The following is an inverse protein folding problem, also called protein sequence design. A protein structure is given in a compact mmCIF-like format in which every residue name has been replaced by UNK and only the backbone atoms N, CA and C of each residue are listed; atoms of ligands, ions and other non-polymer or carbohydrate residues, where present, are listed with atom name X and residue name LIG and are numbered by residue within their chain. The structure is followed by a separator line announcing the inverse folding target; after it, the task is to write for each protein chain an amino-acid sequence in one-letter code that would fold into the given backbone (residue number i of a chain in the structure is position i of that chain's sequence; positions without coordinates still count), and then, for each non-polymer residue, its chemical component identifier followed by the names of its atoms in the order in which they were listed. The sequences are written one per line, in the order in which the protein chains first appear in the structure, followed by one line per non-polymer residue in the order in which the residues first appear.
data_IF_099063029635
#
_entry.id   IF_099063029635
#
_cell.length_a   1.000
_cell.length_b   1.000
_cell.length_c   1.000
_cell.angle_alpha   90.00
_cell.angle_beta   90.00
_cell.angle_gamma   90.00
#
_symmetry.space_group_name_H-M   'P 1'
#
loop_
_entity.id
_entity.type
_entity.pdbx_description
1 polymer ?
#
# COMPACT_ATOMS: atom_id res chain seq x y z
N UNK A 1 22.05 -52.07 19.80
CA UNK A 1 21.01 -51.85 18.45
C UNK A 1 19.92 -51.29 19.25
N UNK A 2 19.14 -50.70 18.26
CA UNK A 2 17.35 -50.26 18.53
C UNK A 2 17.71 -48.63 19.41
N UNK A 3 18.19 -47.50 18.31
CA UNK A 3 18.09 -46.32 19.12
C UNK A 3 16.90 -45.68 17.97
N UNK A 4 15.59 -46.26 18.44
CA UNK A 4 14.26 -45.29 17.49
C UNK A 4 12.91 -45.34 18.18
N UNK A 5 13.32 -44.22 19.79
CA UNK A 5 12.80 -43.80 20.39
C UNK A 5 12.08 -42.09 20.00
N UNK A 6 10.75 -42.43 19.69
CA UNK A 6 9.62 -40.78 19.44
C UNK A 6 10.75 -39.48 20.12
N UNK A 7 10.34 -38.19 18.89
CA UNK A 7 10.43 -37.42 18.99
C UNK A 7 8.82 -37.08 19.35
N UNK A 8 8.29 -37.04 20.57
CA UNK A 8 7.19 -36.89 20.77
C UNK A 8 7.02 -35.71 21.43
N UNK A 9 6.89 -34.61 21.43
CA UNK A 9 7.22 -33.70 22.44
C UNK A 9 6.23 -32.17 21.77
N UNK A 10 5.43 -32.48 20.80
CA UNK A 10 4.53 -31.76 20.61
C UNK A 10 3.34 -32.11 21.80
N UNK A 11 3.31 -31.27 22.86
CA UNK A 11 2.00 -31.23 23.49
C UNK A 11 0.72 -30.52 22.95
N UNK A 12 -0.03 -31.27 22.52
CA UNK A 12 -1.33 -30.42 22.18
C UNK A 12 -1.60 -29.19 23.15
N UNK A 13 -1.61 -27.90 23.17
CA UNK A 13 -1.76 -27.50 24.48
C UNK A 13 -3.60 -27.59 24.14
N UNK A 14 -3.90 -27.68 25.22
CA UNK A 14 -5.24 -27.49 25.82
C UNK A 14 -5.67 -26.44 26.05
N UNK A 15 -6.32 -25.68 25.13
CA UNK A 15 -7.02 -24.23 24.54
C UNK A 15 -7.97 -24.52 25.16
N UNK A 16 -8.56 -24.80 26.87
CA UNK A 16 -9.51 -24.47 27.72
C UNK A 16 -9.55 -23.16 27.96
N UNK A 17 -9.59 -22.27 27.19
CA UNK A 17 -10.56 -20.61 26.89
C UNK A 17 -10.53 -20.77 25.82
N UNK A 18 -12.61 -21.03 25.75
CA UNK A 18 -13.22 -20.66 25.00
C UNK A 18 -13.15 -19.22 24.49
N UNK A 19 -12.57 -18.83 23.69
CA UNK A 19 -12.81 -17.37 23.09
C UNK A 19 -13.77 -18.15 22.22
N UNK A 20 -15.05 -17.16 21.81
CA UNK A 20 -15.91 -17.67 20.88
C UNK A 20 -15.49 -17.32 19.53
N UNK A 21 -14.96 -18.67 18.93
CA UNK A 21 -14.11 -18.83 17.76
C UNK A 21 -15.01 -18.81 16.47
N UNK A 22 -16.36 -17.83 16.82
CA UNK A 22 -17.12 -17.63 15.61
C UNK A 22 -17.06 -16.53 15.21
N UNK A 23 -15.95 -16.56 13.94
CA UNK A 23 -15.97 -14.78 13.19
C UNK A 23 -17.34 -14.96 12.40
N UNK A 24 -17.68 -13.61 12.30
CA UNK A 24 -18.87 -13.38 11.50
C UNK A 24 -19.06 -13.04 9.96
N UNK A 25 -19.55 -13.28 9.27
CA UNK A 25 -19.62 -12.94 7.91
C UNK A 25 -18.79 -11.72 7.87
N UNK A 26 -18.95 -10.85 8.32
CA UNK A 26 -18.46 -9.50 8.24
C UNK A 26 -16.65 -9.42 8.79
N UNK A 27 -16.38 -10.03 9.54
CA UNK A 27 -15.28 -10.63 9.87
C UNK A 27 -14.37 -11.49 8.70
N UNK A 28 -15.08 -12.58 8.06
CA UNK A 28 -14.99 -13.31 7.08
C UNK A 28 -14.12 -12.36 5.66
N UNK A 29 -15.44 -11.09 5.20
CA UNK A 29 -15.33 -10.23 4.02
C UNK A 29 -14.01 -9.81 4.22
N UNK A 30 -13.78 -9.07 5.42
CA UNK A 30 -12.64 -8.14 5.83
C UNK A 30 -11.26 -8.79 5.81
N UNK A 31 -11.19 -9.58 6.13
CA UNK A 31 -9.58 -10.92 6.39
C UNK A 31 -9.61 -11.44 4.51
N UNK A 32 -10.83 -11.20 3.59
CA UNK A 32 -10.59 -12.33 2.47
C UNK A 32 -10.12 -10.90 1.28
N UNK A 33 -11.15 -9.64 1.61
CA UNK A 33 -11.00 -8.61 1.16
C UNK A 33 -9.30 -8.12 1.11
N UNK A 34 -8.16 -7.98 2.59
CA UNK A 34 -7.68 -7.80 2.88
C UNK A 34 -6.08 -8.46 2.25
N UNK A 35 -6.83 -9.66 2.04
CA UNK A 35 -5.40 -11.07 1.64
C UNK A 35 -5.17 -10.64 0.38
N UNK A 36 -6.69 -10.67 -0.16
CA UNK A 36 -6.90 -10.46 -1.83
C UNK A 36 -5.70 -9.08 -2.04
N UNK A 37 -6.24 -8.00 -1.47
CA UNK A 37 -6.04 -6.77 -1.67
C UNK A 37 -4.31 -6.76 -1.43
N UNK A 38 -4.10 -7.27 0.01
CA UNK A 38 -2.59 -7.07 0.22
C UNK A 38 -1.40 -8.63 -0.58
N UNK A 39 -1.48 -9.49 -0.51
CA UNK A 39 -1.27 -10.27 -1.30
C UNK A 39 -1.44 -11.00 -1.87
N UNK A 40 -2.40 -10.60 -2.82
CA UNK A 40 -2.49 -11.27 -4.23
C UNK A 40 -2.54 -10.51 -5.62
N UNK A 41 -3.09 -9.19 -5.70
CA UNK A 41 -3.18 -8.27 -6.31
C UNK A 41 -2.00 -7.47 -7.46
N UNK A 42 -0.97 -7.49 -6.40
CA UNK A 42 -0.04 -7.29 -6.90
C UNK A 42 1.26 -7.99 -7.46
N UNK A 43 0.68 -9.28 -8.16
CA UNK A 43 1.18 -10.23 -8.77
C UNK A 43 0.58 -11.02 -9.29
N UNK A 44 -0.46 -11.15 -9.07
CA UNK A 44 -1.60 -12.37 -10.02
C UNK A 44 -1.97 -11.09 -11.41
N UNK A 45 -2.52 -9.84 -10.69
CA UNK A 45 -2.72 -8.77 -12.14
C UNK A 45 -2.08 -8.98 -13.20
N UNK A 46 -0.90 -8.95 -12.68
CA UNK A 46 0.15 -8.85 -14.19
C UNK A 46 0.54 -10.32 -14.64
N UNK A 47 0.59 -11.26 -14.26
CA UNK A 47 0.23 -12.65 -14.77
C UNK A 47 0.11 -13.02 -16.48
N UNK A 48 -0.53 -11.98 -17.09
CA UNK A 48 -0.57 -11.99 -18.42
C UNK A 48 0.42 -11.65 -19.50
N UNK A 49 1.20 -10.53 -18.45
CA UNK A 49 2.25 -10.02 -18.80
C UNK A 49 3.44 -11.00 -19.46
N UNK A 50 3.64 -11.72 -18.54
CA UNK A 50 4.73 -13.11 -18.35
C UNK A 50 4.64 -13.67 -20.11
N UNK A 51 3.14 -14.19 -20.40
CA UNK A 51 3.13 -14.51 -21.60
C UNK A 51 3.40 -13.85 -23.12
N UNK A 52 3.15 -12.05 -22.61
CA UNK A 52 3.18 -11.13 -23.71
C UNK A 52 4.41 -10.64 -23.84
N UNK A 53 5.20 -10.70 -22.98
CA UNK A 53 6.31 -9.30 -22.90
C UNK A 53 7.54 -10.18 -21.79
N UNK A 54 7.30 -11.38 -21.58
CA UNK A 54 8.43 -11.79 -20.34
C UNK A 54 8.78 -11.62 -19.45
N UNK A 55 9.28 -12.40 -18.70
CA UNK A 55 9.15 -12.61 -17.37
C UNK A 55 10.10 -11.62 -16.82
N UNK A 56 10.85 -10.80 -17.52
CA UNK A 56 12.01 -9.51 -16.91
C UNK A 56 10.71 -8.47 -16.82
N UNK A 57 9.86 -8.19 -17.82
CA UNK A 57 8.77 -7.12 -17.73
C UNK A 57 7.96 -7.71 -16.99
N UNK A 58 7.45 -8.71 -16.43
CA UNK A 58 6.72 -9.10 -15.40
C UNK A 58 6.92 -8.38 -14.22
N UNK A 59 8.68 -9.43 -13.95
CA UNK A 59 8.60 -8.63 -12.74
C UNK A 59 9.39 -6.84 -12.56
N UNK A 60 9.45 -6.36 -13.71
CA UNK A 60 8.96 -4.88 -13.40
C UNK A 60 7.82 -4.44 -13.28
N UNK A 61 6.89 -4.68 -13.57
CA UNK A 61 5.45 -4.58 -13.51
C UNK A 61 5.06 -4.82 -11.92
N UNK A 62 5.28 -6.37 -11.17
CA UNK A 62 5.23 -6.34 -10.10
C UNK A 62 6.00 -5.30 -9.15
N UNK A 63 7.02 -5.38 -9.49
CA UNK A 63 8.06 -3.99 -8.81
C UNK A 63 7.58 -2.96 -8.24
N UNK A 64 6.84 -2.19 -9.39
CA UNK A 64 6.15 -0.88 -9.86
C UNK A 64 4.73 -0.88 -8.78
N UNK A 65 4.10 -2.25 -9.13
CA UNK A 65 3.06 -2.02 -8.03
C UNK A 65 3.20 -2.49 -6.87
N UNK A 66 4.00 -3.34 -6.35
CA UNK A 66 4.32 -3.34 -5.10
C UNK A 66 5.15 -2.06 -4.13
N UNK A 67 5.88 -1.10 -4.89
CA UNK A 67 6.53 -0.08 -4.56
C UNK A 67 4.67 1.05 -4.77
N UNK A 68 4.14 1.24 -5.78
CA UNK A 68 2.55 1.18 -5.27
C UNK A 68 2.22 1.92 -4.18
N UNK A 69 1.97 0.12 -4.09
CA UNK A 69 1.56 -0.37 -2.71
C UNK A 69 2.22 0.15 -1.39
N UNK A 70 3.48 0.35 -1.38
CA UNK A 70 4.11 0.70 0.12
C UNK A 70 4.02 2.24 -0.14
N UNK A 71 4.50 3.28 -0.70
CA UNK A 71 4.82 4.13 -1.12
C UNK A 71 3.74 4.91 -2.19
N UNK A 72 2.70 4.91 -2.24
CA UNK A 72 1.46 5.51 -3.13
C UNK A 72 1.81 6.63 -3.01
N UNK A 73 1.82 7.77 -2.15
CA UNK A 73 2.31 9.36 -2.34
C UNK A 73 3.31 9.63 -2.92
N UNK A 74 4.50 9.21 -3.14
CA UNK A 74 5.47 8.92 -3.61
C UNK A 74 5.07 8.59 -5.63
N UNK A 75 4.56 7.44 -5.41
CA UNK A 75 4.28 7.12 -7.19
C UNK A 75 3.25 7.96 -7.95
N UNK A 76 2.27 8.59 -7.00
CA UNK A 76 1.28 9.48 -7.47
C UNK A 76 2.37 10.94 -7.71
N UNK A 77 3.32 11.03 -7.06
CA UNK A 77 3.99 12.77 -7.30
C UNK A 77 4.67 12.20 -8.82
N UNK A 78 6.05 11.00 -8.31
CA UNK A 78 6.43 10.59 -9.75
C UNK A 78 6.03 10.89 -10.90
N UNK A 79 4.52 10.16 -11.22
CA UNK A 79 4.14 9.67 -11.98
C UNK A 79 3.32 11.25 -12.47
N UNK A 80 2.98 11.92 -11.80
CA UNK A 80 2.84 13.63 -11.92
C UNK A 80 3.58 14.31 -12.64
N UNK A 81 5.09 14.44 -12.22
CA UNK A 81 6.20 14.49 -12.65
C UNK A 81 7.47 14.51 -13.93
N UNK A 82 7.42 13.09 -14.46
CA UNK A 82 8.20 12.26 -15.55
C UNK A 82 7.36 12.30 -16.92
N UNK A 83 5.65 12.09 -16.15
CA UNK A 83 4.41 11.80 -17.46
C UNK A 83 3.91 13.02 -18.11
N UNK A 84 3.13 12.86 -19.34
CA UNK A 84 2.41 13.85 -19.63
C UNK A 84 1.36 13.21 -18.96
N UNK A 85 0.42 14.33 -18.94
CA UNK A 85 -0.99 14.68 -17.98
C UNK A 85 -1.83 13.39 -18.07
N UNK A 86 -1.70 13.89 -19.61
CA UNK A 86 -3.17 12.56 -20.38
C UNK A 86 -2.65 11.22 -19.66
N UNK A 87 -1.29 10.94 -19.52
CA UNK A 87 -1.21 9.35 -18.71
C UNK A 87 -0.76 9.55 -17.37
N UNK A 88 -0.85 10.60 -16.63
CA UNK A 88 -0.76 10.47 -15.37
C UNK A 88 -1.33 9.12 -14.56
N UNK A 89 -2.36 9.00 -15.05
CA UNK A 89 -3.29 8.11 -14.77
C UNK A 89 -2.33 6.36 -14.84
N UNK A 90 -2.14 6.41 -15.89
CA UNK A 90 -1.92 5.08 -16.68
C UNK A 90 -0.40 4.41 -16.09
N UNK A 91 0.72 6.00 -15.86
CA UNK A 91 1.79 5.56 -15.50
C UNK A 91 1.63 5.34 -13.80
N UNK A 92 0.68 5.87 -13.21
CA UNK A 92 0.56 5.27 -12.13
C UNK A 92 -0.38 4.10 -11.29
N UNK A 93 -0.79 3.77 -12.35
CA UNK A 93 -1.37 2.27 -11.84
C UNK A 93 -0.72 1.02 -12.52
N UNK A 94 0.27 1.09 -13.47
CA UNK A 94 1.21 0.47 -14.43
C UNK A 94 2.51 0.66 -14.70
N UNK A 95 2.71 1.54 -14.08
CA UNK A 95 4.74 2.17 -14.26
C UNK A 95 5.13 2.85 -15.65
N UNK A 96 4.18 2.68 -16.51
CA UNK A 96 4.48 2.46 -18.01
C UNK A 96 3.44 3.44 -18.83
N UNK A 97 4.00 4.37 -19.74
CA UNK A 97 3.00 5.30 -20.59
C UNK A 97 2.43 5.03 -21.52
N UNK A 98 2.92 3.85 -22.03
CA UNK A 98 2.29 2.94 -23.55
C UNK A 98 0.90 3.72 -23.40
N UNK A 99 0.55 3.02 -24.51
CA UNK A 99 -0.93 2.58 -24.85
C UNK A 99 -1.68 1.30 -24.44
N UNK A 100 -2.06 1.05 -23.06
CA UNK A 100 -2.71 0.26 -22.52
C UNK A 100 -3.83 -0.46 -23.02
N UNK A 101 -4.27 -1.30 -23.34
CA UNK A 101 -5.99 -1.58 -23.63
C UNK A 101 -7.01 -0.92 -22.22
N UNK A 102 -8.06 -0.81 -22.64
CA UNK A 102 -9.11 -0.18 -22.13
C UNK A 102 -9.15 -0.81 -20.72
N UNK A 103 -9.04 -2.17 -20.76
CA UNK A 103 -9.30 -2.91 -18.82
C UNK A 103 -8.68 -2.63 -18.51
N UNK A 104 -7.00 -2.75 -18.54
CA UNK A 104 -5.79 -2.52 -18.08
C UNK A 104 -5.62 -0.94 -17.45
N UNK A 105 -6.23 -0.18 -18.47
CA UNK A 105 -6.26 1.29 -18.06
C UNK A 105 -7.48 1.54 -16.81
N UNK A 106 -8.36 1.50 -17.33
CA UNK A 106 -9.57 1.76 -16.37
C UNK A 106 -10.18 0.92 -15.44
N UNK A 107 -10.79 -0.56 -16.03
CA UNK A 107 -11.58 -1.39 -15.55
C UNK A 107 -10.87 -1.89 -14.26
N UNK A 108 -9.62 -2.87 -14.60
CA UNK A 108 -8.46 -3.13 -13.23
C UNK A 108 -8.34 -2.49 -12.17
N UNK A 109 -7.45 -0.67 -12.65
CA UNK A 109 -7.65 0.08 -11.66
C UNK A 109 -9.07 0.51 -10.58
N UNK A 110 -10.12 0.48 -11.09
CA UNK A 110 -11.36 0.95 -10.63
C UNK A 110 -11.79 -0.14 -9.92
N UNK A 111 -11.82 -1.76 -10.42
CA UNK A 111 -11.89 -2.88 -9.45
C UNK A 111 -10.93 -2.77 -7.98
N UNK A 112 -9.98 -2.49 -8.44
CA UNK A 112 -8.67 -2.70 -7.43
C UNK A 112 -8.83 -1.66 -6.36
N UNK A 113 -9.03 -0.43 -6.69
CA UNK A 113 -9.24 1.06 -5.85
C UNK A 113 -10.49 0.90 -5.30
N UNK A 114 -11.93 0.19 -5.75
CA UNK A 114 -13.00 0.02 -5.18
C UNK A 114 -13.02 -1.01 -4.16
N UNK A 115 -12.05 -2.11 -4.61
CA UNK A 115 -12.02 -3.26 -3.14
C UNK A 115 -11.33 -2.60 -2.01
N UNK A 116 -10.64 -2.16 -2.15
CA UNK A 116 -9.75 -1.12 -0.89
C UNK A 116 -10.56 -0.23 -0.59
N UNK A 117 -11.27 0.23 -1.02
CA UNK A 117 -12.14 1.44 0.01
C UNK A 117 -13.00 0.93 0.47
N UNK A 118 -13.83 -0.11 0.27
CA UNK A 118 -14.74 -1.06 0.71
C UNK A 118 -14.56 -1.75 1.48
N UNK A 119 -13.04 -2.68 1.57
CA UNK A 119 -12.21 -2.92 2.78
C UNK A 119 -12.33 -2.41 3.57
N UNK A 120 -11.68 -1.16 3.63
CA UNK A 120 -11.23 0.18 4.61
C UNK A 120 -13.14 0.41 5.15
N UNK A 121 -13.84 0.76 4.19
CA UNK A 121 -15.60 1.12 5.05
C UNK A 121 -15.78 -0.20 5.83
N UNK A 122 -15.85 -1.25 5.52
CA UNK A 122 -16.28 -2.28 6.18
C UNK A 122 -15.17 -2.40 7.54
N UNK A 123 -13.53 -2.27 7.53
CA UNK A 123 -12.96 -2.00 8.36
C UNK A 123 -13.31 -1.39 9.32
N UNK A 124 -13.53 0.17 9.32
CA UNK A 124 -13.90 0.90 10.12
C UNK A 124 -15.23 0.88 10.57
N UNK A 125 -16.33 0.84 9.44
CA UNK A 125 -17.57 -0.04 10.25
C UNK A 125 -17.14 -1.15 11.38
N UNK A 126 -16.53 -2.17 11.47
CA UNK A 126 -16.15 -2.97 12.19
C UNK A 126 -15.87 -2.29 13.40
N UNK A 127 -14.56 -1.76 13.69
CA UNK A 127 -14.19 -0.87 14.38
C UNK A 127 -15.26 -0.05 15.47
N UNK A 128 -16.20 0.81 14.70
CA UNK A 128 -16.91 1.47 15.03
C UNK A 128 -18.56 1.05 15.83
N UNK A 129 -18.57 -0.48 15.39
CA UNK A 129 -19.48 -1.14 15.98
C UNK A 129 -19.64 -2.38 16.47
N UNK A 130 -18.44 -3.10 16.41
CA UNK A 130 -18.00 -4.39 16.29
C UNK A 130 -17.72 -5.15 17.36
N UNK A 131 -16.62 -4.40 18.43
CA UNK A 131 -15.96 -4.89 19.21
C UNK A 131 -16.87 -5.12 20.40
N UNK A 132 -16.93 -6.67 21.07
CA UNK A 132 -17.71 -6.90 22.11
C UNK A 132 -16.84 -6.41 23.21
N UNK A 133 -17.78 -6.10 24.08
CA UNK A 133 -17.42 -5.57 25.78
C UNK A 133 -16.27 -6.72 26.42
N UNK A 134 -14.81 -6.07 26.86
CA UNK A 134 -14.73 -7.09 27.26
C UNK A 134 -13.67 -7.92 26.80
N UNK A 135 -13.50 -8.26 25.16
CA UNK A 135 -12.36 -8.60 25.11
C UNK A 135 -11.26 -7.48 24.62
N UNK A 136 -10.16 -7.44 25.40
CA UNK A 136 -8.74 -6.61 25.07
C UNK A 136 -8.42 -6.31 23.94
N UNK A 137 -8.72 -5.96 23.33
CA UNK A 137 -8.30 -5.05 22.03
C UNK A 137 -7.06 -4.13 22.13
N UNK A 138 -6.55 -4.33 23.12
CA UNK A 138 -5.30 -3.08 23.69
C UNK A 138 -4.16 -3.54 22.60
N UNK A 139 -3.82 -3.75 21.06
CA UNK A 139 -2.63 -3.90 20.49
C UNK A 139 -2.58 -3.23 19.32
N UNK A 140 -1.66 -2.79 19.27
CA UNK A 140 -1.01 -2.26 17.95
C UNK A 140 -1.62 -3.56 16.59
N UNK A 141 -1.86 -4.80 16.93
CA UNK A 141 -2.11 -5.82 16.27
C UNK A 141 -3.25 -5.58 15.61
N UNK A 142 -4.58 -5.40 16.09
CA UNK A 142 -5.68 -5.16 15.86
C UNK A 142 -5.77 -3.97 14.72
N UNK A 143 -5.34 -2.86 15.53
CA UNK A 143 -4.82 -1.49 14.28
C UNK A 143 -4.52 -1.65 12.66
N UNK A 144 -3.93 -2.60 12.86
CA UNK A 144 -2.89 -2.96 11.40
C UNK A 144 -3.69 -3.83 10.38
N UNK A 145 -5.15 -3.94 10.76
CA UNK A 145 -6.17 -4.58 10.03
C UNK A 145 -7.16 -3.72 9.76
N UNK A 146 -7.06 -2.25 9.63
CA UNK A 146 -8.10 -1.52 9.62
C UNK A 146 -8.02 -0.25 8.35
N UNK A 147 -6.79 -0.06 8.05
CA UNK A 147 -7.32 0.86 6.44
C UNK A 147 -5.92 0.87 5.81
N UNK A 148 -4.70 -0.06 6.00
CA UNK A 148 -3.30 0.39 5.55
C UNK A 148 -3.16 0.19 4.50
N UNK A 149 -4.55 -0.40 3.54
CA UNK A 149 -4.38 -0.28 1.30
C UNK A 149 -5.06 1.01 1.17
N UNK A 150 -6.12 1.93 1.93
CA UNK A 150 -6.19 3.16 1.69
C UNK A 150 -5.74 4.12 0.96
N UNK A 151 -4.26 4.31 1.57
CA UNK A 151 -4.05 5.19 0.83
C UNK A 151 -3.71 5.26 -0.93
N UNK A 152 -3.44 3.65 -0.88
CA UNK A 152 -3.26 3.91 -2.11
C UNK A 152 -4.33 3.61 -3.09
N UNK A 153 -5.99 3.66 -2.66
CA UNK A 153 -7.07 3.98 -3.70
C UNK A 153 -7.04 5.59 -3.68
N UNK A 154 -6.85 6.63 -2.40
CA UNK A 154 -7.29 7.77 -2.49
C UNK A 154 -6.19 8.55 -3.41
N UNK A 155 -4.86 8.02 -3.38
CA UNK A 155 -4.12 8.86 -4.21
C UNK A 155 -4.03 8.18 -5.54
N UNK A 156 -4.69 7.25 -5.67
CA UNK A 156 -5.30 6.99 -7.62
C UNK A 156 -6.54 7.93 -7.90
N UNK A 157 -7.76 7.87 -7.13
CA UNK A 157 -8.83 8.75 -6.93
C UNK A 157 -8.00 10.27 -7.36
N UNK A 158 -7.02 10.70 -6.18
CA UNK A 158 -6.93 11.79 -6.68
C UNK A 158 -5.56 12.72 -7.62
N UNK A 159 -4.76 11.09 -8.43
CA UNK A 159 -4.42 11.73 -9.43
C UNK A 159 -5.42 11.44 -10.72
N UNK A 160 -6.37 11.03 -10.92
CA UNK A 160 -7.42 10.92 -11.53
C UNK A 160 -8.16 12.42 -11.61
N UNK A 161 -8.11 12.85 -10.43
CA UNK A 161 -9.19 14.13 -10.55
C UNK A 161 -8.36 14.76 -10.58
N UNK A 162 -6.78 14.93 -10.32
CA UNK A 162 -5.81 16.40 -10.65
C UNK A 162 -5.87 16.14 -12.44
N UNK A 163 -5.62 15.64 -12.77
CA UNK A 163 -5.44 14.92 -14.38
C UNK A 163 -6.57 15.81 -15.20
N UNK A 164 -7.44 15.13 -14.64
CA UNK A 164 -9.04 16.06 -15.12
C UNK A 164 -9.14 17.56 -14.95
N UNK A 165 -8.68 17.71 -13.78
CA UNK A 165 -8.68 19.47 -13.53
C UNK A 165 -7.69 20.12 -13.96
N UNK A 166 -6.80 19.38 -14.61
CA UNK A 166 -5.72 20.10 -14.90
C UNK A 166 -4.71 20.64 -14.54
N UNK A 167 -4.25 20.41 -12.98
CA UNK A 167 -3.89 20.64 -11.49
C UNK A 167 -2.13 20.59 -12.33
N UNK A 168 -1.48 21.98 -11.80
CA UNK A 168 -0.10 22.01 -11.47
C UNK A 168 0.20 20.80 -10.66
N UNK A 169 1.83 20.30 -10.50
CA UNK A 169 2.30 19.56 -10.07
C UNK A 169 2.25 20.03 -8.57
N UNK A 170 2.18 21.16 -7.98
CA UNK A 170 2.66 21.36 -7.00
C UNK A 170 0.88 21.21 -6.29
N UNK A 171 0.23 21.65 -6.93
CA UNK A 171 -1.22 21.46 -6.17
C UNK A 171 -1.72 19.87 -6.24
N UNK A 172 -0.91 19.40 -6.92
CA UNK A 172 -1.50 17.70 -7.35
C UNK A 172 -0.27 17.38 -5.61
N UNK A 173 0.41 17.81 -5.07
CA UNK A 173 1.14 17.43 -3.95
C UNK A 173 0.06 18.05 -2.82
N UNK A 174 -0.14 19.04 -2.83
CA UNK A 174 -0.85 19.87 -2.13
C UNK A 174 -2.20 19.38 -1.49
N UNK A 175 -3.12 18.95 -2.60
CA UNK A 175 -4.17 18.37 -2.69
C UNK A 175 -4.37 16.83 -2.28
N UNK A 176 -3.18 16.11 -2.42
CA UNK A 176 -2.94 14.65 -1.87
C UNK A 176 -2.76 14.90 -0.38
N UNK A 177 -2.02 15.87 -0.20
CA UNK A 177 -1.65 16.27 1.60
C UNK A 177 -2.91 16.44 2.04
N UNK A 178 -3.64 17.18 1.98
CA UNK A 178 -4.83 17.84 2.40
C UNK A 178 -5.45 16.44 2.25
N UNK A 179 -6.00 15.85 1.19
CA UNK A 179 -6.70 14.31 1.15
C UNK A 179 -6.66 13.63 1.89
N UNK A 180 -5.35 13.12 2.31
CA UNK A 180 -4.90 12.16 3.51
C UNK A 180 -5.20 12.57 4.73
N UNK A 181 -4.96 13.47 5.10
CA UNK A 181 -5.18 14.89 6.52
C UNK A 181 -6.36 14.37 6.87
N UNK A 182 -7.55 15.29 5.72
CA UNK A 182 -8.85 14.77 6.19
C UNK A 182 -9.57 13.36 6.37
N UNK A 183 -8.43 13.00 5.32
CA UNK A 183 -9.64 11.22 5.66
C UNK A 183 -8.55 10.68 7.04
N UNK A 184 -7.70 10.61 6.95
CA UNK A 184 -7.28 10.06 8.37
C UNK A 184 -8.01 11.14 9.67
N UNK A 185 -8.27 12.08 9.56
CA UNK A 185 -8.70 12.89 10.85
C UNK A 185 -10.36 12.08 11.05
N UNK A 186 -11.00 12.27 9.78
CA UNK A 186 -12.37 12.01 9.72
C UNK A 186 -12.19 10.46 10.02
N UNK A 187 -11.03 9.26 9.65
CA UNK A 187 -11.54 8.06 10.52
C UNK A 187 -11.25 8.07 11.57
N UNK A 188 -10.06 8.86 12.37
CA UNK A 188 -9.39 9.18 13.56
C UNK A 188 -10.85 9.87 14.29
N UNK A 189 -11.53 10.50 13.85
CA UNK A 189 -12.69 11.07 15.05
C UNK A 189 -13.94 10.23 14.86
N UNK A 190 -14.08 9.21 13.93
CA UNK A 190 -15.40 8.45 13.65
C UNK A 190 -15.14 7.19 15.15
N UNK A 191 -13.90 7.09 14.95
CA UNK A 191 -13.51 5.88 16.38
C UNK A 191 -13.82 6.19 17.33
N UNK A 192 -12.82 7.61 17.62
CA UNK A 192 -13.30 8.40 18.81
C UNK A 192 -14.43 8.41 19.13
N UNK A 193 -15.31 8.86 18.61
CA UNK A 193 -16.52 9.17 19.02
C UNK A 193 -17.74 8.18 19.19
N UNK A 194 -17.17 6.96 18.88
CA UNK A 194 -17.93 5.73 18.61
C UNK A 194 -17.40 4.61 19.93
N UNK A 195 -15.77 4.44 20.16
CA UNK A 195 -15.42 3.81 21.35
C UNK A 195 -14.57 4.97 22.37
N UNK A 196 -15.61 5.98 23.06
CA UNK A 196 -14.26 6.85 23.70
C UNK A 196 -13.39 5.84 24.71
N UNK A 197 -13.88 4.19 25.38
CA UNK A 197 -13.36 3.54 25.90
C UNK A 197 -11.95 2.87 25.62
N UNK A 198 -11.69 2.62 24.20
CA UNK A 198 -10.52 1.87 23.87
C UNK A 198 -9.62 2.56 22.80
N UNK A 199 -8.81 3.53 24.28
CA UNK A 199 -8.46 4.89 23.54
C UNK A 199 -7.38 5.12 22.62
N UNK A 200 -6.67 4.00 21.53
CA UNK A 200 -5.33 4.52 21.10
C UNK A 200 -5.43 3.33 19.99
N UNK A 201 -6.11 2.19 19.45
CA UNK A 201 -6.20 1.43 18.67
C UNK A 201 -5.75 1.81 17.03
N UNK A 202 -6.55 2.92 16.85
CA UNK A 202 -6.77 3.69 15.49
C UNK A 202 -5.57 4.22 15.64
N UNK A 203 -4.14 4.27 16.46
CA UNK A 203 -3.66 5.55 16.08
C UNK A 203 -2.38 4.83 15.19
N UNK A 204 -1.72 3.72 15.04
CA UNK A 204 -0.87 2.75 14.93
C UNK A 204 -1.22 2.76 12.89
N UNK A 205 -2.37 2.48 12.77
CA UNK A 205 -3.18 2.60 11.41
C UNK A 205 -2.92 3.94 10.80
N UNK A 206 -3.54 5.22 11.73
CA UNK A 206 -3.48 6.76 11.03
C UNK A 206 -2.14 6.79 10.89
N UNK A 207 -1.24 6.70 11.79
CA UNK A 207 0.30 6.79 11.18
C UNK A 207 0.55 6.16 10.04
N UNK A 208 0.29 5.07 9.80
CA UNK A 208 0.73 4.35 8.82
C UNK A 208 0.24 4.86 7.08
N UNK A 209 -0.92 4.92 7.72
CA UNK A 209 -1.77 5.46 6.42
C UNK A 209 -1.39 7.32 6.20
N UNK A 210 -0.81 7.78 6.85
CA UNK A 210 -0.48 9.24 6.87
C UNK A 210 0.99 8.67 6.20
N UNK A 211 2.08 8.23 6.53
CA UNK A 211 3.04 8.25 6.05
C UNK A 211 3.23 7.66 4.78
N UNK A 212 2.74 6.62 4.18
CA UNK A 212 2.17 6.05 2.99
C UNK A 212 1.97 7.03 2.02
N UNK A 213 0.71 7.79 2.52
CA UNK A 213 -0.21 8.90 2.02
C UNK A 213 1.17 9.83 1.56
N UNK A 214 1.92 10.43 2.15
CA UNK A 214 2.70 11.21 2.29
C UNK A 214 3.92 11.14 1.40
N UNK A 215 4.67 11.66 -0.03
CA UNK A 215 5.55 11.34 -0.73
C UNK A 215 6.72 11.88 0.09
N UNK A 216 7.26 10.90 0.96
CA UNK A 216 8.42 11.29 1.96
C UNK A 216 9.53 10.65 1.29
N UNK A 217 9.65 9.66 0.33
CA UNK A 217 10.72 9.58 -0.87
C UNK A 217 11.23 11.21 -1.61
N UNK A 218 10.34 11.81 -1.44
CA UNK A 218 11.10 13.10 -2.69
C UNK A 218 11.32 13.76 -1.43
N UNK A 219 10.79 14.33 -0.50
CA UNK A 219 11.63 15.43 0.54
C UNK A 219 12.83 14.46 1.21
N UNK A 220 12.77 13.45 1.69
CA UNK A 220 13.89 12.65 2.64
C UNK A 220 14.02 11.55 1.71
N UNK A 221 14.91 11.42 0.63
CA UNK A 221 15.06 9.92 -0.08
C UNK A 221 15.70 8.69 0.67
N UNK A 222 16.32 9.21 2.09
CA UNK A 222 17.17 8.44 2.89
C UNK A 222 16.02 7.96 4.03
N UNK A 223 14.55 8.41 3.89
CA UNK A 223 13.59 7.50 4.80
C UNK A 223 13.26 6.74 3.84
N UNK A 224 13.31 6.63 2.72
CA UNK A 224 12.19 5.60 1.88
C UNK A 224 12.53 4.56 2.41
N UNK A 225 13.32 3.42 2.48
CA UNK A 225 13.54 1.97 2.79
C UNK A 225 12.79 2.00 3.80
N UNK A 226 12.43 2.63 4.76
CA UNK A 226 12.13 2.76 6.10
C UNK A 226 10.29 2.70 6.02
N UNK A 227 10.66 3.60 4.98
CA UNK A 227 8.56 4.21 4.80
C UNK A 227 7.98 2.85 4.16
N UNK A 228 8.96 2.16 3.32
CA UNK A 228 8.61 0.40 2.56
C UNK A 228 8.14 -0.64 3.72
N UNK A 229 9.16 -0.12 5.00
CA UNK A 229 9.31 -1.33 5.58
C UNK A 229 8.17 -1.21 6.76
N UNK A 230 7.66 0.42 7.26
CA UNK A 230 6.57 0.58 7.91
C UNK A 230 5.53 0.24 7.05
N UNK A 231 4.94 0.46 6.14
CA UNK A 231 4.43 0.21 5.08
C UNK A 231 3.98 -1.09 4.85
N UNK A 232 4.57 -1.53 4.89
CA UNK A 232 4.68 -3.52 5.36
C UNK A 232 4.26 -4.10 6.32
N UNK A 233 4.34 -3.53 7.32
CA UNK A 233 4.49 -3.79 8.69
C UNK A 233 3.23 -3.59 9.17
N UNK A 234 2.85 -2.08 8.26
CA UNK A 234 1.06 -1.89 8.70
C UNK A 234 0.25 -2.65 7.87
N UNK A 235 0.33 -3.36 6.76
CA UNK A 235 -0.55 -4.28 5.97
C UNK A 235 -0.86 -5.67 6.36
N UNK A 236 0.38 -5.65 7.11
CA UNK A 236 0.66 -7.44 7.06
C UNK A 236 0.96 -7.79 8.72
N UNK A 237 1.50 -7.02 9.52
CA UNK A 237 1.86 -7.88 10.75
C UNK A 237 0.32 -8.22 11.33
N UNK A 238 -0.74 -7.20 11.01
CA UNK A 238 -1.87 -7.75 11.63
C UNK A 238 -2.33 -8.90 11.48
N UNK A 239 -2.63 -9.03 9.99
CA UNK A 239 -2.61 -10.60 9.46
C UNK A 239 -1.65 -12.07 10.18
N UNK A 240 -0.35 -12.01 10.45
CA UNK A 240 0.86 -12.65 10.98
C UNK A 240 0.41 -12.80 11.87
N UNK A 241 0.99 -11.59 12.95
CA UNK A 241 0.78 -11.69 14.67
C UNK A 241 -0.80 -12.24 15.00
N UNK A 242 -2.17 -12.24 14.48
CA UNK A 242 -3.40 -12.74 14.59
C UNK A 242 -3.16 -14.37 14.31
N UNK A 243 -2.35 -14.67 13.46
CA UNK A 243 -2.07 -16.19 12.86
C UNK A 243 -1.10 -16.59 13.95
N UNK A 244 0.08 -16.11 14.23
CA UNK A 244 0.92 -16.76 14.96
C UNK A 244 1.32 -16.54 16.41
N UNK A 245 0.30 -15.46 17.04
CA UNK A 245 0.60 -15.44 18.22
C UNK A 245 -0.95 -15.61 19.05
N UNK A 246 -0.80 -16.35 20.38
CA UNK A 246 -1.68 -16.57 21.28
C UNK A 246 -2.40 -15.42 21.48
N UNK A 247 -1.67 -14.16 21.61
CA UNK A 247 -2.16 -13.48 22.74
C UNK A 247 -2.51 -12.12 21.53
N UNK A 248 -2.63 -12.17 20.63
CA UNK A 248 -3.13 -11.27 19.38
C UNK A 248 -4.67 -11.53 18.93
N UNK A 249 -5.45 -10.51 19.73
CA UNK A 249 -6.72 -10.35 18.99
C UNK A 249 -7.11 -11.79 17.39
N UNK A 250 -7.39 -12.46 16.90
CA UNK A 250 -7.96 -13.63 15.73
C UNK A 250 -8.77 -14.20 15.98
N UNK A 251 -10.22 -13.84 15.08
CA UNK A 251 -11.29 -14.27 15.43
C UNK A 251 -11.25 -15.30 14.58
N UNK A 252 -10.45 -15.59 14.02
CA UNK A 252 -10.35 -17.10 12.79
C UNK A 252 -9.41 -18.15 13.37
N UNK A 253 -9.71 -18.82 14.45
CA UNK A 253 -9.35 -19.76 15.04
C UNK A 253 -8.27 -20.97 14.15
N UNK A 254 -9.47 -21.44 13.17
CA UNK A 254 -9.09 -21.88 12.34
C UNK A 254 -7.75 -22.10 11.32
N UNK A 255 -7.56 -20.77 11.24
CA UNK A 255 -6.27 -20.32 10.65
C UNK A 255 -5.65 -19.57 11.17
N UNK A 256 -5.43 -20.17 12.44
CA UNK A 256 -4.16 -20.09 13.71
C UNK A 256 -3.29 -20.72 13.07
N UNK A 257 -2.07 -20.84 13.28
CA UNK A 257 -0.64 -21.78 13.23
C UNK A 257 0.11 -20.70 11.57
N UNK A 258 1.50 -21.87 11.75
CA UNK A 258 2.35 -21.57 11.00
C UNK A 258 2.39 -21.69 9.38
N UNK A 259 1.25 -23.03 9.07
CA UNK A 259 0.68 -22.32 7.74
C UNK A 259 -0.34 -21.96 7.63
N UNK A 260 -0.71 -20.94 7.95
CA UNK A 260 -1.87 -19.15 7.63
C UNK A 260 -0.59 -18.57 7.56
N UNK A 261 0.37 -18.41 8.67
CA UNK A 261 1.44 -17.25 9.11
C UNK A 261 2.49 -17.22 8.28
N UNK A 262 3.11 -18.08 7.90
CA UNK A 262 4.42 -18.27 7.11
C UNK A 262 4.17 -18.18 5.44
N UNK A 263 3.41 -17.94 5.23
CA UNK A 263 2.90 -17.83 3.62
C UNK A 263 3.00 -16.20 3.26
N UNK A 264 2.20 -15.40 4.73
CA UNK A 264 1.86 -14.33 4.65
C UNK A 264 3.27 -13.18 4.76
N UNK A 265 4.42 -14.06 5.84
CA UNK A 265 5.01 -13.55 6.39
C UNK A 265 6.19 -13.63 4.44
N UNK A 266 6.03 -14.79 4.03
CA UNK A 266 7.03 -14.65 2.91
C UNK A 266 6.53 -13.88 1.67
N UNK A 267 5.26 -13.46 1.50
CA UNK A 267 4.84 -12.08 0.23
C UNK A 267 4.80 -10.68 0.66
N UNK A 268 4.59 -10.91 1.75
CA UNK A 268 5.23 -9.68 2.66
C UNK A 268 6.74 -8.98 2.38
N UNK A 269 8.12 -10.23 3.18
CA UNK A 269 9.23 -9.82 2.21
C UNK A 269 9.62 -9.58 1.11
N UNK A 270 8.61 -10.55 0.15
CA UNK A 270 8.74 -10.80 -1.36
C UNK A 270 7.98 -9.15 -1.91
N UNK A 271 7.09 -8.30 -1.18
CA UNK A 271 6.70 -7.76 -2.06
C UNK A 271 7.46 -6.25 -1.67
N UNK A 272 8.33 -6.42 -0.18
CA UNK A 272 9.13 -5.28 0.76
C UNK A 272 10.11 -5.04 -0.40
N UNK A 273 11.02 -6.55 -0.90
CA UNK A 273 12.42 -6.38 -1.72
C UNK A 273 12.37 -6.08 -3.04
N UNK A 274 10.49 -6.33 -3.54
CA UNK A 274 10.35 -5.93 -4.99
C UNK A 274 9.74 -3.82 -4.75
N UNK A 275 9.05 -3.60 -4.07
CA UNK A 275 9.03 -2.18 -3.74
C UNK A 275 10.22 -1.62 -3.87
N UNK A 276 11.87 -2.15 -2.92
CA UNK A 276 12.60 -1.33 -2.93
C UNK A 276 13.36 -1.57 -4.02
N UNK A 277 13.33 -2.70 -5.10
CA UNK A 277 14.00 -2.80 -6.06
C UNK A 277 13.35 -1.61 -7.25
N UNK A 278 11.51 -1.59 -7.35
CA UNK A 278 11.05 -0.38 -7.88
C UNK A 278 11.15 1.27 -7.05
N UNK A 279 11.69 1.39 -6.23
CA UNK A 279 12.14 2.71 -5.52
C UNK A 279 13.14 3.30 -6.46
N UNK A 280 14.48 2.12 -6.34
CA UNK A 280 15.58 2.52 -7.31
C UNK A 280 15.46 2.80 -8.14
N UNK A 281 15.02 2.25 -9.02
CA UNK A 281 14.39 2.51 -10.50
C UNK A 281 14.13 2.99 -11.06
N UNK A 282 12.59 3.86 -9.89
CA UNK A 282 12.06 4.97 -10.31
C UNK A 282 12.89 6.60 -9.65
N UNK A 283 13.87 6.21 -8.96
CA UNK A 283 14.72 7.44 -8.77
C UNK A 283 15.84 7.66 -9.81
N UNK A 284 16.10 6.19 -10.45
CA UNK A 284 17.16 6.42 -11.24
C UNK A 284 16.55 7.23 -12.65
N UNK A 285 15.00 6.87 -13.10
CA UNK A 285 14.31 7.09 -13.81
C UNK A 285 14.22 8.73 -13.61
N UNK A 286 13.52 8.97 -12.74
CA UNK A 286 13.28 10.63 -11.99
C UNK A 286 14.82 11.91 -12.23
N UNK A 287 15.90 10.88 -11.75
CA UNK A 287 17.56 11.52 -12.05
C UNK A 287 17.56 12.03 -13.37
N UNK A 288 17.46 10.95 -14.51
CA UNK A 288 17.46 11.13 -15.87
C UNK A 288 16.59 11.98 -16.21
N UNK A 289 15.51 11.89 -15.74
CA UNK A 289 14.43 13.50 -16.64
C UNK A 289 14.87 14.60 -16.16
N UNK A 290 15.15 14.56 -14.88
CA UNK A 290 15.46 15.92 -14.57
C UNK A 290 16.67 16.72 -14.91
N UNK A 291 17.77 15.75 -15.14
CA UNK A 291 19.19 15.78 -15.85
C UNK A 291 18.86 16.59 -17.40
N UNK A 292 18.00 15.76 -18.14
CA UNK A 292 17.57 16.23 -19.33
C UNK A 292 16.70 17.20 -19.24
N UNK A 293 16.13 17.76 -18.57
CA UNK A 293 15.38 18.63 -18.74
C UNK A 293 16.06 20.13 -18.30
N UNK A 294 17.18 20.10 -17.12
CA UNK A 294 17.50 20.90 -16.92
C UNK A 294 19.07 21.34 -17.97
N UNK A 295 19.29 19.98 -19.07
CA UNK A 295 19.99 20.61 -19.61
C UNK A 295 19.26 21.02 -21.46
N UNK A 296 18.52 20.96 -21.65
CA UNK A 296 17.52 21.03 -22.46
C UNK A 296 17.37 22.85 -22.16
N UNK A 297 16.90 23.41 -20.76
CA UNK A 297 16.89 24.63 -20.02
C UNK A 297 17.87 25.72 -20.91
N UNK A 298 19.56 24.96 -19.83
CA UNK A 298 20.41 25.66 -20.57
C UNK A 298 21.04 25.75 -21.88
N UNK A 299 21.00 24.71 -22.51
CA UNK A 299 20.92 24.80 -24.11
C UNK A 299 19.95 26.07 -24.92
N UNK A 300 18.38 26.24 -24.05
CA UNK A 300 17.76 27.62 -24.44
C UNK A 300 18.43 28.47 -23.90
N UNK A 301 18.60 28.97 -22.75
CA UNK A 301 19.30 30.39 -22.93
C UNK A 301 20.60 30.24 -23.43
N UNK A 302 21.45 29.56 -24.04
CA UNK A 302 22.78 29.78 -24.25
C UNK A 302 22.46 30.11 -25.75
N UNK A 303 21.57 29.36 -26.79
CA UNK A 303 20.68 30.09 -27.69
C UNK A 303 20.19 31.41 -27.60
N UNK A 304 19.67 31.55 -26.42
CA UNK A 304 18.95 33.63 -26.46
C UNK A 304 19.98 34.17 -26.24
N UNK A 305 20.88 33.80 -25.37
CA UNK A 305 22.33 34.53 -25.78
C UNK A 305 22.96 34.60 -26.88
N UNK A 306 23.27 33.43 -27.53
CA UNK A 306 23.81 33.89 -28.95
C UNK A 306 23.12 35.17 -29.85
N UNK A 307 21.91 35.00 -30.18
CA UNK A 307 20.65 35.82 -30.31
C UNK A 307 20.99 36.56 -30.26
N UNK A 308 20.58 37.19 -28.76
CA UNK A 308 20.99 38.87 -28.36
C UNK A 308 22.42 39.17 -29.17
N UNK A 309 23.71 38.27 -29.05
CA UNK A 309 25.10 39.21 -29.01
C UNK A 309 25.13 39.06 -30.62
N UNK A 310 24.56 38.11 -31.43
CA UNK A 310 25.06 38.64 -32.87
C UNK A 310 23.36 39.77 -33.45
N UNK A 311 22.99 40.39 -32.73
CA UNK A 311 22.16 41.71 -33.05
C UNK A 311 22.79 42.86 -32.35
N UNK A 312 24.09 42.26 -31.34
CA UNK A 312 24.50 43.86 -31.22
C UNK A 312 26.00 44.41 -31.87
#
# INVERSE_FOLDING_TARGET
MQLFARADGFTPVNVDQTADCGPSSLDWAILVLTVITTHVTWWATHIPTIFREGIRTYLEDVAWECLRFHEPGYVGLVSSMIAPREEWQAKYYTGRTKELSKFKKYVSPFIIDSSLVVSSILSVYRLCNGLRQGQDLSGWNSSLWCYPSLPVALTGIWIVIASRLQLRVRFVLLGQLLMIAGIGAAIALAVHYNDPGRTNIWIGSTVIFAVMGTPLAIIVPQLSFMVIVLAAVGRSVGPIAGALSTDAYFPFCALRGTRFGAPLITFTVLACLFAMYGMVRTWKELMEDTRQRLARREARKRAQMREREGFA
#
